data_IF_751505546644
#
_entry.id   IF_751505546644
#
_cell.length_a   1.000
_cell.length_b   1.000
_cell.length_c   1.000
_cell.angle_alpha   90.00
_cell.angle_beta   90.00
_cell.angle_gamma   90.00
#
_symmetry.space_group_name_H-M   'P 1'
#
loop_
_entity.id
_entity.type
_entity.pdbx_description
1 polymer ?
#
# COMPACT_ATOMS: atom_id res chain seq x y z
N UNK A 1 -11.08 -5.96 8.45
CA UNK A 1 -9.49 -6.30 8.83
C UNK A 1 -9.56 -5.07 9.55
N UNK A 2 -8.54 -5.48 10.93
CA UNK A 2 -7.68 -3.80 10.72
C UNK A 2 -6.63 -3.07 9.89
N UNK A 3 -6.26 -1.79 10.15
CA UNK A 3 -5.51 -1.01 9.53
C UNK A 3 -4.15 -0.50 10.32
N UNK A 4 -3.14 -0.90 10.24
CA UNK A 4 -1.94 -0.23 10.94
C UNK A 4 -1.44 0.52 9.70
N UNK A 5 -0.95 1.89 10.44
CA UNK A 5 -0.35 2.44 9.38
C UNK A 5 1.52 2.74 10.22
N UNK A 6 2.28 2.57 9.75
CA UNK A 6 3.44 3.31 9.79
C UNK A 6 3.06 4.75 10.01
N UNK A 7 3.49 5.73 10.68
CA UNK A 7 3.91 7.30 11.08
C UNK A 7 4.07 8.05 9.31
N UNK A 8 5.04 7.40 8.61
CA UNK A 8 5.79 7.47 7.34
C UNK A 8 4.66 7.12 6.24
N UNK A 9 3.48 6.32 6.34
CA UNK A 9 2.32 5.65 5.15
C UNK A 9 1.82 7.13 5.78
N UNK A 10 1.54 7.17 7.10
CA UNK A 10 0.06 7.89 7.21
C UNK A 10 0.56 9.55 7.01
N UNK A 11 1.74 10.16 6.67
CA UNK A 11 1.84 11.03 6.62
C UNK A 11 2.13 11.45 4.74
N UNK A 12 2.98 10.60 3.92
CA UNK A 12 2.40 9.88 2.81
C UNK A 12 0.73 10.30 2.36
N UNK A 13 -0.21 9.66 2.93
CA UNK A 13 -1.60 9.54 2.58
C UNK A 13 -1.99 11.10 2.80
N UNK A 14 -1.61 11.32 3.95
CA UNK A 14 -2.45 12.86 4.23
C UNK A 14 -1.56 14.11 3.36
N UNK A 15 -0.10 14.00 2.75
CA UNK A 15 0.02 14.92 1.65
C UNK A 15 -0.65 14.38 0.20
N UNK A 16 -1.08 13.22 -0.05
CA UNK A 16 -1.94 13.02 -0.94
C UNK A 16 -3.39 13.22 -1.04
N UNK A 17 -3.70 13.62 0.19
CA UNK A 17 -5.26 14.07 0.49
C UNK A 17 -5.37 15.62 -0.07
N UNK A 18 -3.92 16.09 0.15
CA UNK A 18 -3.99 17.53 -0.32
C UNK A 18 -3.67 17.72 -1.52
N UNK A 19 -2.58 17.05 -2.54
CA UNK A 19 -2.12 17.09 -3.60
C UNK A 19 -2.63 16.37 -4.66
N UNK A 20 -3.45 14.87 -4.53
CA UNK A 20 -3.97 14.44 -5.57
C UNK A 20 -5.10 13.42 -4.91
N UNK A 21 -6.15 13.92 -4.64
CA UNK A 21 -7.37 12.66 -4.34
C UNK A 21 -7.63 11.59 -5.36
N UNK A 22 -6.84 11.64 -6.74
CA UNK A 22 -7.19 10.22 -7.34
C UNK A 22 -5.90 8.99 -6.61
N UNK A 23 -4.73 9.57 -6.35
CA UNK A 23 -3.97 8.40 -5.65
C UNK A 23 -4.51 8.00 -4.36
N UNK A 24 -5.16 9.20 -3.49
CA UNK A 24 -5.98 8.45 -2.26
C UNK A 24 -7.28 7.85 -2.56
N UNK A 25 -7.97 7.60 -3.86
CA UNK A 25 -8.82 7.30 -4.30
C UNK A 25 -7.99 5.50 -4.62
N UNK A 26 -7.14 5.43 -5.39
CA UNK A 26 -6.51 4.21 -5.46
C UNK A 26 -5.76 3.58 -4.54
N UNK A 27 -5.10 4.26 -3.59
CA UNK A 27 -4.57 3.61 -2.33
C UNK A 27 -5.98 2.85 -1.44
N UNK A 28 -7.05 3.25 -1.71
CA UNK A 28 -8.26 2.88 -0.59
C UNK A 28 -8.57 1.83 -1.39
N UNK A 29 -8.59 1.91 -2.59
CA UNK A 29 -9.03 0.77 -3.45
C UNK A 29 -8.03 -0.38 -3.45
N UNK A 30 -6.75 -0.64 -3.64
CA UNK A 30 -5.84 -1.53 -3.13
C UNK A 30 -6.17 -1.94 -1.56
N UNK A 31 -5.95 -1.30 -0.69
CA UNK A 31 -6.67 -1.66 0.69
C UNK A 31 -7.78 -2.46 0.73
N UNK A 32 -8.77 -2.00 0.48
CA UNK A 32 -9.86 -2.83 0.22
C UNK A 32 -9.79 -4.02 -0.90
N UNK A 33 -9.04 -4.31 -1.78
CA UNK A 33 -8.82 -5.27 -2.58
C UNK A 33 -7.69 -6.36 -2.04
N UNK A 34 -7.24 -5.48 -0.97
CA UNK A 34 -5.81 -6.74 0.20
C UNK A 34 -6.90 -7.06 0.68
N UNK A 35 -7.74 -6.57 1.49
CA UNK A 35 -8.97 -7.46 2.04
C UNK A 35 -9.78 -8.45 1.45
N UNK A 36 -9.56 -8.48 0.47
CA UNK A 36 -10.92 -9.57 -0.28
C UNK A 36 -9.79 -10.60 -0.77
N UNK A 37 -8.74 -10.49 -1.48
CA UNK A 37 -8.01 -10.98 -2.33
C UNK A 37 -6.35 -11.48 -1.81
N UNK A 38 -6.33 -11.17 -0.28
CA UNK A 38 -4.97 -10.85 0.16
C UNK A 38 -3.99 -10.40 -0.14
N UNK A 39 -2.80 -11.21 0.12
CA UNK A 39 -0.84 -10.94 -0.36
C UNK A 39 -1.18 -10.58 -1.75
N UNK A 40 -1.26 -11.79 -2.67
CA UNK A 40 -0.75 -11.70 -4.21
C UNK A 40 -1.88 -11.94 -5.02
N UNK A 41 -2.58 -12.04 -5.17
CA UNK A 41 -3.49 -11.65 -5.49
C UNK A 41 -4.34 -10.44 -5.84
N UNK A 42 -5.21 -10.24 -7.35
CA UNK A 42 -6.33 -9.03 -7.19
C UNK A 42 -5.17 -7.95 -7.66
N UNK A 43 -5.35 -6.52 -7.72
CA UNK A 43 -5.09 -5.06 -8.67
C UNK A 43 -4.06 -4.93 -8.11
N UNK A 44 -3.47 -4.01 -9.21
CA UNK A 44 -2.41 -3.12 -9.00
C UNK A 44 -1.07 -4.20 -8.51
N UNK A 45 -0.91 -5.08 -9.56
CA UNK A 45 0.26 -6.11 -9.75
C UNK A 45 1.19 -6.35 -8.44
N UNK A 46 0.19 -7.18 -7.48
CA UNK A 46 0.67 -7.87 -6.38
C UNK A 46 2.08 -8.51 -6.46
N UNK A 47 3.22 -7.86 -5.61
CA UNK A 47 4.58 -8.66 -5.61
C UNK A 47 5.20 -8.63 -4.65
N UNK A 48 6.16 -9.85 -3.99
CA UNK A 48 6.89 -10.04 -2.82
C UNK A 48 8.34 -9.61 -3.14
N UNK A 49 8.24 -8.36 -2.03
CA UNK A 49 9.49 -7.94 -1.69
C UNK A 49 10.87 -8.73 -1.86
N UNK A 50 11.78 -8.21 -2.48
CA UNK A 50 13.28 -9.34 -2.44
C UNK A 50 14.06 -8.99 -1.34
N UNK A 51 13.82 -7.93 -0.96
CA UNK A 51 15.12 -7.31 0.34
C UNK A 51 14.35 -7.41 1.44
N UNK A 52 13.44 -7.29 1.30
CA UNK A 52 12.40 -7.08 3.09
C UNK A 52 11.44 -7.88 2.81
N UNK A 53 10.79 -8.10 4.00
CA UNK A 53 9.40 -8.33 4.54
C UNK A 53 8.58 -7.49 4.03
N UNK A 54 7.38 -8.47 3.46
CA UNK A 54 6.31 -7.58 3.09
C UNK A 54 6.35 -7.86 1.46
N UNK A 55 5.14 -6.74 0.88
CA UNK A 55 4.32 -7.19 -0.68
C UNK A 55 4.16 -5.33 -0.71
N UNK A 56 4.61 -5.62 -2.24
CA UNK A 56 4.13 -4.14 -2.94
C UNK A 56 2.95 -3.80 -4.12
N UNK A 57 2.23 -3.15 -4.25
CA UNK A 57 1.00 -3.37 -5.12
C UNK A 57 1.41 -1.60 -5.82
N UNK A 58 1.11 -1.49 -6.96
CA UNK A 58 1.22 -0.27 -8.07
C UNK A 58 0.22 0.11 -7.51
N UNK A 59 0.71 2.02 -7.05
CA UNK A 59 -0.36 2.87 -7.04
C UNK A 59 -0.80 3.40 -8.51
N UNK A 60 0.87 3.81 -8.97
CA UNK A 60 1.13 4.10 -10.41
C UNK A 60 1.92 3.70 -10.91
N UNK A 61 2.66 4.45 -12.18
CA UNK A 61 4.09 3.91 -12.20
C UNK A 61 4.91 4.32 -11.51
N UNK A 62 4.84 5.39 -10.60
CA UNK A 62 5.89 5.90 -9.53
C UNK A 62 5.75 5.36 -8.43
N UNK A 63 4.44 4.81 -7.72
CA UNK A 63 4.42 5.06 -6.28
C UNK A 63 3.68 3.50 -6.39
N UNK A 64 4.16 2.87 -5.22
CA UNK A 64 3.96 2.00 -4.30
C UNK A 64 3.35 1.78 -3.25
N UNK A 65 2.14 1.12 -3.29
CA UNK A 65 1.65 0.83 -1.77
C UNK A 65 3.08 -0.96 -1.12
N UNK A 66 3.30 -0.50 0.09
CA UNK A 66 3.89 -1.61 0.99
C UNK A 66 3.25 -1.53 2.28
N UNK A 67 2.86 -3.05 2.18
CA UNK A 67 2.24 -3.67 2.86
C UNK A 67 2.69 -4.93 3.45
N UNK A 68 2.01 -5.76 4.76
CA UNK A 68 1.84 -6.70 4.94
C UNK A 68 0.32 -7.38 5.53
N UNK A 69 0.57 -8.42 5.83
CA UNK A 69 -1.18 -9.20 6.60
C UNK A 69 -0.52 -9.70 7.60
N UNK A 70 -0.42 -9.56 8.73
CA UNK A 70 -0.54 -10.28 10.30
C UNK A 70 -1.59 -10.57 10.97
N UNK A 71 -2.16 -11.51 11.30
CA UNK A 71 -2.95 -11.62 11.95
C UNK A 71 -4.34 -10.73 11.72
N UNK A 72 -4.21 -10.83 10.37
CA UNK A 72 -6.05 -10.11 9.75
C UNK A 72 -5.69 -8.36 9.95
N UNK A 73 -4.55 -7.86 10.27
CA UNK A 73 -3.92 -6.89 10.34
C UNK A 73 -3.04 -6.46 9.09
N UNK A 74 -4.09 -5.41 8.34
CA UNK A 74 -3.05 -5.21 7.19
C UNK A 74 -1.81 -3.83 7.78
N UNK A 75 -1.15 -4.34 7.41
CA UNK A 75 -0.03 -2.88 7.83
C UNK A 75 0.61 -1.97 6.68
N UNK A 76 0.45 -0.75 6.78
CA UNK A 76 1.33 -0.25 5.57
C UNK A 76 2.06 0.50 6.01
N UNK A 77 3.19 0.54 5.28
CA UNK A 77 4.72 0.89 5.09
C UNK A 77 4.72 2.27 4.71
N UNK A 78 4.27 2.06 3.49
CA UNK A 78 4.35 3.38 2.78
C UNK A 78 3.47 3.44 1.35
N UNK A 79 3.52 4.52 0.80
CA UNK A 79 2.03 4.64 0.04
C UNK A 79 2.51 5.85 -0.72
N UNK A 80 3.74 6.39 -0.98
CA UNK A 80 4.60 7.01 -1.67
C UNK A 80 6.17 6.92 -2.33
N UNK A 81 7.02 7.03 -3.35
CA UNK A 81 7.69 6.60 -3.99
C UNK A 81 7.80 5.33 -4.39
N UNK A 82 8.79 4.90 -4.93
CA UNK A 82 9.66 4.06 -5.04
C UNK A 82 10.26 2.71 -4.08
N UNK A 83 10.44 1.33 -3.83
CA UNK A 83 11.21 0.58 -3.20
C UNK A 83 12.60 0.70 -3.28
N UNK A 84 12.76 1.17 -4.28
CA UNK A 84 14.51 1.22 -4.60
C UNK A 84 15.28 2.49 -4.03
N UNK A 85 14.34 3.86 -3.76
CA UNK A 85 14.50 4.59 -2.67
C UNK A 85 14.40 4.33 -1.65
#
# INVERSE_FOLDING_TARGET
MKKLWDDKAWEDYKEWLITDKKIVKKINELIKDIERNGLLNGIGKPEKLKYRDGYSRRIDQCNRLIYDVINEIVIIYSCKGHYDE
#
